data_IF_003201042744
#
_entry.id   IF_003201042744
#
_cell.length_a   1.000
_cell.length_b   1.000
_cell.length_c   1.000
_cell.angle_alpha   90.00
_cell.angle_beta   90.00
_cell.angle_gamma   90.00
#
_symmetry.space_group_name_H-M   'P 1'
#
loop_
_entity.id
_entity.type
_entity.pdbx_description
1 polymer ?
#
# COMPACT_ATOMS: atom_id res chain seq x y z
N UNK A 1 -22.95 -9.28 6.68
CA UNK A 1 -22.71 -8.29 5.96
C UNK A 1 -21.29 -9.14 5.11
N UNK A 2 -21.38 -8.83 3.31
CA UNK A 2 -20.88 -9.46 3.19
C UNK A 2 -20.05 -8.21 2.58
N UNK A 3 -18.48 -7.61 2.91
CA UNK A 3 -18.36 -6.92 2.04
C UNK A 3 -17.42 -7.87 0.75
N UNK A 4 -17.65 -7.50 -0.42
CA UNK A 4 -16.95 -7.85 -1.76
C UNK A 4 -16.20 -7.69 -2.35
N UNK A 5 -15.11 -8.01 -1.13
CA UNK A 5 -13.33 -7.72 -1.42
C UNK A 5 -13.37 -9.06 -1.91
N UNK A 6 -12.89 -9.25 -2.97
CA UNK A 6 -12.38 -10.30 -4.22
C UNK A 6 -11.03 -10.29 -3.31
N UNK A 7 -10.64 -11.44 -2.73
CA UNK A 7 -9.12 -11.64 -2.47
C UNK A 7 -8.14 -11.71 -3.76
N UNK A 8 -8.85 -12.19 -4.63
CA UNK A 8 -7.89 -12.07 -5.93
C UNK A 8 -7.20 -10.89 -6.46
N UNK A 9 -8.48 -9.84 -6.87
CA UNK A 9 -8.40 -8.85 -7.38
C UNK A 9 -7.51 -7.64 -6.03
N UNK A 10 -7.64 -8.42 -5.02
CA UNK A 10 -7.12 -6.94 -3.94
C UNK A 10 -5.76 -7.91 -3.72
N UNK A 11 -4.99 -8.90 -3.89
CA UNK A 11 -3.79 -9.69 -4.26
C UNK A 11 -3.21 -8.49 -5.17
N UNK A 12 -3.81 -8.54 -6.60
CA UNK A 12 -3.50 -7.85 -7.61
C UNK A 12 -3.12 -6.38 -7.19
N UNK A 13 -4.08 -5.89 -6.57
CA UNK A 13 -3.85 -4.24 -6.33
C UNK A 13 -2.39 -4.43 -5.39
N UNK A 14 -2.09 -5.40 -4.13
CA UNK A 14 -1.10 -4.72 -3.08
C UNK A 14 0.28 -5.47 -3.97
N UNK A 15 0.35 -6.20 -5.37
CA UNK A 15 1.58 -6.44 -5.98
C UNK A 15 1.48 -5.03 -7.26
N UNK A 16 0.41 -5.00 -7.37
CA UNK A 16 0.67 -3.67 -8.12
C UNK A 16 1.13 -2.37 -7.45
N UNK A 17 0.85 -1.93 -6.25
CA UNK A 17 1.16 -1.06 -5.69
C UNK A 17 2.58 -1.49 -5.30
N UNK A 18 3.25 -2.72 -4.72
CA UNK A 18 4.87 -2.38 -4.18
C UNK A 18 5.07 -2.75 -5.27
N UNK A 19 4.88 -2.84 -6.52
CA UNK A 19 6.34 -2.40 -7.96
C UNK A 19 5.78 -0.97 -8.04
N UNK A 20 4.76 0.05 -8.01
CA UNK A 20 4.76 1.39 -7.99
C UNK A 20 6.04 2.00 -6.88
N UNK A 21 5.96 0.97 -5.59
CA UNK A 21 6.83 1.87 -4.68
C UNK A 21 8.71 1.40 -5.29
N UNK A 22 8.31 0.40 -5.78
CA UNK A 22 9.86 0.38 -5.90
C UNK A 22 10.20 0.81 -7.86
N UNK A 23 9.29 1.22 -8.37
CA UNK A 23 9.13 2.45 -9.51
C UNK A 23 9.77 3.67 -9.02
N UNK A 24 9.10 4.02 -8.01
CA UNK A 24 9.19 4.87 -7.34
C UNK A 24 10.57 5.68 -6.84
N UNK A 25 11.26 4.23 -6.26
CA UNK A 25 12.65 4.22 -5.85
C UNK A 25 13.61 4.38 -6.57
N UNK A 26 13.38 3.76 -7.93
CA UNK A 26 14.29 4.03 -9.01
C UNK A 26 14.27 5.06 -9.46
N UNK A 27 13.21 6.19 -10.01
CA UNK A 27 13.05 7.55 -10.09
C UNK A 27 14.05 8.08 -9.54
N UNK A 28 13.77 8.14 -8.14
CA UNK A 28 15.09 8.49 -7.14
C UNK A 28 16.14 8.30 -7.42
N UNK A 29 16.69 7.18 -7.67
CA UNK A 29 18.17 6.87 -8.31
C UNK A 29 18.83 7.79 -9.47
N UNK A 30 17.80 7.63 -10.35
CA UNK A 30 18.08 8.15 -12.25
C UNK A 30 17.93 9.78 -11.57
N UNK A 31 16.89 10.18 -10.83
CA UNK A 31 17.01 11.61 -10.39
C UNK A 31 18.44 11.86 -9.77
N UNK A 32 18.85 11.29 -8.60
CA UNK A 32 20.35 12.09 -8.00
C UNK A 32 21.69 11.64 -9.35
N UNK A 33 21.06 10.65 -10.17
CA UNK A 33 22.46 10.23 -11.38
C UNK A 33 22.26 11.71 -12.55
N UNK A 34 21.24 11.88 -12.87
CA UNK A 34 20.84 13.08 -13.59
C UNK A 34 21.33 14.40 -12.85
N UNK A 35 21.48 14.39 -11.57
CA UNK A 35 21.95 15.82 -11.25
C UNK A 35 23.67 15.46 -10.70
N UNK A 36 24.02 14.52 -10.69
CA UNK A 36 25.85 13.99 -10.88
C UNK A 36 26.27 14.64 -12.63
N UNK A 37 25.26 14.02 -13.76
CA UNK A 37 25.73 14.24 -14.98
C UNK A 37 25.74 15.63 -14.92
N UNK A 38 24.59 16.31 -14.82
CA UNK A 38 24.59 17.97 -15.02
C UNK A 38 25.53 18.88 -14.09
N UNK A 39 25.84 18.23 -13.21
CA UNK A 39 26.85 19.08 -11.94
C UNK A 39 28.18 18.92 -13.00
N UNK A 40 28.32 17.74 -13.98
CA UNK A 40 30.04 17.19 -14.66
C UNK A 40 29.77 17.84 -16.12
N UNK A 41 28.64 18.34 -16.84
CA UNK A 41 28.74 19.05 -17.93
C UNK A 41 29.11 20.38 -17.73
N UNK A 42 28.15 21.31 -16.46
CA UNK A 42 28.55 22.51 -16.32
C UNK A 42 29.93 22.76 -15.32
N UNK A 43 30.53 21.96 -15.11
CA UNK A 43 32.21 22.26 -14.99
C UNK A 43 33.04 23.25 -15.14
N UNK A 44 32.57 23.60 -16.18
CA UNK A 44 33.06 24.56 -17.00
C UNK A 44 32.74 26.10 -16.98
N UNK A 45 31.44 25.89 -16.37
CA UNK A 45 30.83 27.12 -15.88
C UNK A 45 30.49 27.59 -14.81
N UNK A 46 31.53 27.98 -14.24
CA UNK A 46 31.34 28.73 -13.02
C UNK A 46 30.08 29.43 -12.33
N UNK A 47 29.82 29.83 -13.15
CA UNK A 47 28.61 30.91 -12.63
C UNK A 47 27.03 29.89 -12.76
N UNK A 48 27.30 29.39 -14.01
CA UNK A 48 25.76 28.74 -14.13
C UNK A 48 25.94 27.67 -13.07
N UNK A 49 26.75 26.31 -12.72
CA UNK A 49 26.80 25.13 -12.30
C UNK A 49 26.21 25.52 -10.47
N UNK A 50 26.97 26.40 -9.93
CA UNK A 50 26.25 26.39 -8.73
C UNK A 50 24.85 26.86 -8.71
N UNK A 51 24.09 27.66 -9.33
CA UNK A 51 22.57 28.04 -9.69
C UNK A 51 22.00 26.79 -10.28
N UNK A 52 22.04 26.40 -11.36
CA UNK A 52 21.80 24.86 -11.56
C UNK A 52 21.86 23.78 -10.99
N UNK A 53 22.92 23.54 -9.82
CA UNK A 53 22.91 22.82 -8.97
C UNK A 53 22.18 22.80 -7.85
N UNK A 54 21.64 24.24 -7.36
CA UNK A 54 20.67 24.15 -6.26
C UNK A 54 19.64 24.09 -6.39
N UNK A 55 18.84 24.70 -7.73
CA UNK A 55 18.20 24.00 -8.54
C UNK A 55 17.87 22.77 -8.33
N UNK A 56 18.36 22.54 -9.03
CA UNK A 56 17.90 20.69 -9.25
C UNK A 56 18.15 20.08 -7.87
N UNK A 57 18.93 20.12 -6.80
CA UNK A 57 18.64 19.93 -5.55
C UNK A 57 17.41 20.31 -4.33
N UNK A 58 17.35 21.51 -4.69
CA UNK A 58 16.24 22.43 -3.84
C UNK A 58 15.24 22.24 -4.44
N UNK A 59 15.17 21.83 -5.44
CA UNK A 59 13.79 22.01 -6.21
C UNK A 59 13.23 20.40 -6.67
N UNK A 60 14.05 19.87 -7.89
CA UNK A 60 13.78 18.83 -8.51
C UNK A 60 13.90 17.78 -7.35
N UNK A 61 14.86 17.42 -6.45
CA UNK A 61 15.24 16.47 -5.67
C UNK A 61 14.16 16.54 -4.77
N UNK A 62 13.50 17.48 -3.85
CA UNK A 62 13.00 17.99 -3.18
C UNK A 62 11.53 17.28 -3.56
N UNK A 63 10.85 17.69 -4.46
CA UNK A 63 9.93 17.62 -5.25
C UNK A 63 9.69 16.04 -5.07
N UNK A 64 10.89 15.05 -5.93
CA UNK A 64 10.85 13.75 -6.28
C UNK A 64 10.65 13.10 -5.20
N UNK A 65 11.32 13.76 -3.81
CA UNK A 65 11.36 13.33 -2.40
C UNK A 65 9.92 13.23 -2.37
N UNK A 66 9.36 14.08 -2.54
CA UNK A 66 7.61 14.50 -1.48
C UNK A 66 6.96 13.78 -2.63
N UNK A 67 6.67 13.61 -3.59
CA UNK A 67 5.60 12.69 -4.18
C UNK A 67 6.26 11.30 -3.95
N UNK A 68 7.31 11.07 -3.90
CA UNK A 68 7.76 9.49 -3.38
C UNK A 68 7.38 9.11 -1.98
N UNK A 69 7.17 10.36 -0.81
CA UNK A 69 6.50 9.90 0.43
C UNK A 69 5.34 10.13 0.53
N UNK A 70 4.45 10.94 -0.38
CA UNK A 70 3.52 10.89 -0.77
C UNK A 70 2.74 9.59 -0.82
N UNK A 71 2.94 9.02 -2.27
CA UNK A 71 3.30 7.52 -2.85
C UNK A 71 3.38 6.69 -2.23
N UNK A 72 4.23 6.62 -1.18
CA UNK A 72 4.42 5.50 -0.22
C UNK A 72 3.01 5.32 1.04
N UNK A 73 3.20 6.42 1.00
CA UNK A 73 2.18 6.81 3.03
C UNK A 73 1.12 6.00 2.40
N UNK A 74 0.61 6.46 1.19
CA UNK A 74 -0.78 6.18 0.26
C UNK A 74 -0.91 4.83 -0.25
N UNK A 75 -0.38 4.30 -0.29
CA UNK A 75 -0.36 2.75 -1.13
C UNK A 75 0.04 1.69 0.59
N UNK A 76 1.32 2.36 1.35
CA UNK A 76 0.81 1.52 2.27
C UNK A 76 -0.53 1.45 3.34
N UNK A 77 -0.90 2.58 2.94
CA UNK A 77 -2.44 2.76 3.98
C UNK A 77 -3.87 1.90 3.05
N UNK A 78 -2.85 1.50 1.85
CA UNK A 78 -4.18 0.62 1.11
C UNK A 78 -3.94 -0.27 1.25
N UNK A 79 -2.57 -0.87 1.10
CA UNK A 79 -2.29 -2.59 1.47
C UNK A 79 -2.72 -2.72 3.00
N UNK A 80 -2.79 -2.07 4.39
CA UNK A 80 -3.30 -2.08 5.27
C UNK A 80 -4.38 -2.36 5.48
N UNK A 81 -4.95 -1.61 4.91
CA UNK A 81 -6.34 -0.86 4.98
C UNK A 81 -6.91 -2.58 4.16
N UNK A 82 -6.80 -3.47 2.96
CA UNK A 82 -6.95 -4.64 2.09
C UNK A 82 -6.68 -5.63 3.21
N UNK A 83 -5.98 -5.36 3.64
CA UNK A 83 -5.07 -6.48 4.64
C UNK A 83 -6.12 -6.81 5.68
N UNK A 84 -6.53 -5.62 6.45
CA UNK A 84 -7.57 -5.58 7.58
C UNK A 84 -8.96 -6.27 6.99
N UNK A 85 -9.05 -5.73 5.77
CA UNK A 85 -10.53 -6.45 5.21
C UNK A 85 -10.40 -7.55 5.35
N UNK A 86 -9.60 -8.08 4.91
CA UNK A 86 -9.31 -9.78 4.28
C UNK A 86 -9.60 -10.49 5.83
N UNK A 87 -8.71 -10.07 6.78
CA UNK A 87 -8.71 -10.67 8.06
C UNK A 87 -10.11 -10.78 8.59
N UNK A 88 -10.54 -9.37 8.69
CA UNK A 88 -11.81 -8.97 9.21
C UNK A 88 -13.14 -9.85 8.77
N UNK A 89 -13.05 -10.39 7.11
CA UNK A 89 -13.73 -11.10 6.54
C UNK A 89 -13.34 -12.50 6.93
N UNK A 90 -12.81 -13.21 6.86
CA UNK A 90 -12.12 -14.29 7.24
C UNK A 90 -12.68 -14.74 8.90
N UNK A 91 -12.28 -13.57 10.11
CA UNK A 91 -12.81 -13.75 11.31
C UNK A 91 -14.27 -13.53 11.25
N UNK A 92 -14.81 -13.08 10.73
CA UNK A 92 -16.60 -12.77 10.42
C UNK A 92 -17.09 -14.42 10.37
N UNK A 93 -16.54 -14.71 9.07
CA UNK A 93 -16.88 -15.82 8.27
C UNK A 93 -16.95 -17.15 9.14
N UNK A 94 -15.81 -17.06 10.05
CA UNK A 94 -15.30 -18.22 11.48
C UNK A 94 -16.26 -18.07 12.32
N UNK A 95 -16.59 -17.04 12.51
CA UNK A 95 -17.74 -16.83 13.76
C UNK A 95 -18.93 -16.83 13.53
N UNK A 96 -19.00 -16.95 12.08
CA UNK A 96 -20.56 -16.87 11.38
C UNK A 96 -20.85 -18.94 11.71
N UNK A 97 -20.07 -18.98 10.94
CA UNK A 97 -19.77 -20.65 10.86
C UNK A 97 -19.95 -21.31 12.48
N UNK A 98 -19.31 -20.92 13.27
CA UNK A 98 -19.14 -21.14 14.65
C UNK A 98 -20.42 -20.74 15.30
N UNK A 99 -21.45 -19.83 14.94
CA UNK A 99 -22.61 -19.28 15.50
C UNK A 99 -23.98 -20.29 14.99
N UNK A 100 -23.56 -20.82 13.34
CA UNK A 100 -24.17 -21.60 12.80
C UNK A 100 -24.02 -23.15 13.34
N UNK A 101 -22.88 -23.66 14.12
CA UNK A 101 -23.05 -24.55 14.57
C UNK A 101 -23.59 -24.75 15.83
N UNK A 102 -23.67 -23.84 16.86
CA UNK A 102 -24.35 -23.23 18.00
C UNK A 102 -25.82 -23.04 17.52
N UNK A 103 -26.59 -22.86 16.66
CA UNK A 103 -27.89 -22.87 17.28
C UNK A 103 -28.46 -24.20 17.24
N UNK A 104 -28.19 -25.24 16.97
CA UNK A 104 -28.63 -27.06 17.42
C UNK A 104 -28.31 -26.85 18.61
N UNK A 105 -27.24 -26.34 19.85
CA UNK A 105 -27.20 -26.16 21.06
C UNK A 105 -27.95 -25.05 21.88
N UNK A 106 -28.73 -24.34 21.30
CA UNK A 106 -29.26 -23.19 21.92
C UNK A 106 -30.43 -24.37 23.03
N UNK A 107 -29.98 -24.47 23.94
CA UNK A 107 -30.75 -24.45 25.42
C UNK A 107 -32.09 -23.65 25.68
N UNK A 108 -33.23 -23.76 24.63
CA UNK A 108 -34.25 -23.19 24.81
C UNK A 108 -34.60 -23.59 26.21
N UNK A 109 -35.41 -23.76 27.07
CA UNK A 109 -35.61 -24.28 27.93
C UNK A 109 -37.24 -24.13 27.74
N UNK A 110 -37.61 -25.85 27.42
CA UNK A 110 -39.11 -26.28 26.78
C UNK A 110 -38.70 -27.39 25.30
N UNK A 111 -37.78 -27.12 24.40
CA UNK A 111 -37.75 -27.62 23.45
C UNK A 111 -37.06 -29.00 23.63
N UNK A 112 -38.21 -29.95 24.16
CA UNK A 112 -37.56 -31.50 23.98
C UNK A 112 -37.36 -32.10 22.11
N UNK A 113 -35.93 -32.09 22.39
CA UNK A 113 -35.49 -33.08 20.98
C UNK A 113 -36.09 -34.17 20.79
N UNK A 114 -37.58 -34.40 20.34
CA UNK A 114 -37.78 -35.89 20.24
C UNK A 114 -36.82 -36.41 19.35
N UNK A 115 -36.21 -37.91 19.79
CA UNK A 115 -35.58 -38.65 18.04
C UNK A 115 -36.68 -39.47 17.47
N UNK A 116 -35.92 -39.41 16.49
CA UNK A 116 -36.51 -40.28 15.89
C UNK A 116 -35.74 -40.73 14.71
#
# INVERSE_FOLDING_TARGET
MHYDIDPEASGHIIESAVSIVEDLSIAVDETNSAISTTGSALQHSPASQPAMMSFLQDIVMISVKSSQGQAFNTINCTIDALTSYLEGDATMSSNASSADASIGATDMPGVSTNGS
#
